data_IF_463455387498
#
_entry.id   IF_463455387498
#
_cell.length_a   1.000
_cell.length_b   1.000
_cell.length_c   1.000
_cell.angle_alpha   90.00
_cell.angle_beta   90.00
_cell.angle_gamma   90.00
#
_symmetry.space_group_name_H-M   'P 1'
#
loop_
_entity.id
_entity.type
_entity.pdbx_description
1 polymer ?
#
# COMPACT_ATOMS: atom_id res chain seq x y z
N UNK A 1 13.60 -29.06 -5.40
CA UNK A 1 13.70 -28.68 -7.00
C UNK A 1 13.26 -27.89 -7.37
N UNK A 2 11.81 -28.82 -7.91
CA UNK A 2 10.77 -27.32 -8.91
C UNK A 2 10.56 -26.32 -8.14
N UNK A 3 10.35 -25.68 -6.90
CA UNK A 3 10.11 -24.36 -6.44
C UNK A 3 10.86 -23.31 -7.24
N UNK A 4 12.68 -23.62 -7.13
CA UNK A 4 13.42 -21.86 -7.12
C UNK A 4 12.91 -22.02 -8.50
N UNK A 5 12.35 -22.81 -9.75
CA UNK A 5 12.47 -22.64 -11.23
C UNK A 5 11.49 -21.51 -11.05
N UNK A 6 10.11 -21.12 -10.53
CA UNK A 6 8.87 -20.54 -10.23
C UNK A 6 9.04 -19.13 -9.44
N UNK A 7 10.16 -19.27 -8.70
CA UNK A 7 10.18 -17.81 -7.99
C UNK A 7 10.49 -16.56 -8.87
N UNK A 8 10.59 -16.53 -9.73
CA UNK A 8 10.62 -15.16 -10.99
C UNK A 8 8.82 -15.10 -10.90
N UNK A 9 8.13 -16.08 -11.25
CA UNK A 9 6.91 -16.18 -11.75
C UNK A 9 6.15 -15.47 -10.56
N UNK A 10 6.27 -15.91 -9.18
CA UNK A 10 6.01 -16.19 -7.93
C UNK A 10 6.13 -14.68 -7.49
N UNK A 11 7.44 -14.02 -7.90
CA UNK A 11 7.33 -12.43 -7.59
C UNK A 11 6.38 -11.53 -8.55
N UNK A 12 6.05 -11.93 -9.98
CA UNK A 12 5.77 -11.33 -10.78
C UNK A 12 3.93 -11.21 -10.44
N UNK A 13 3.35 -12.44 -10.54
CA UNK A 13 2.23 -12.65 -9.97
C UNK A 13 1.96 -12.01 -8.64
N UNK A 14 3.16 -11.81 -7.55
CA UNK A 14 2.64 -11.05 -6.59
C UNK A 14 2.20 -9.57 -7.06
N UNK A 15 3.31 -9.44 -7.34
CA UNK A 15 3.50 -8.19 -7.79
C UNK A 15 2.42 -7.08 -8.66
N UNK A 16 2.25 -7.93 -9.83
CA UNK A 16 0.48 -7.74 -10.34
C UNK A 16 -0.54 -7.22 -9.57
N UNK A 17 -0.78 -8.65 -8.48
CA UNK A 17 -1.54 -8.85 -7.44
C UNK A 17 -2.07 -7.19 -6.75
N UNK A 18 -0.27 -6.95 -6.33
CA UNK A 18 0.09 -5.73 -5.47
C UNK A 18 -0.69 -4.70 -5.87
N UNK A 19 -0.04 -4.43 -7.65
CA UNK A 19 0.03 -3.23 -8.12
C UNK A 19 -1.44 -3.19 -8.18
N UNK A 20 -2.57 -4.17 -8.28
CA UNK A 20 -3.71 -4.21 -8.47
C UNK A 20 -4.52 -3.58 -7.62
N UNK A 21 -4.11 -4.11 -6.27
CA UNK A 21 -4.10 -3.52 -4.95
C UNK A 21 -4.46 -2.06 -5.10
N UNK A 22 -3.24 -1.47 -5.25
CA UNK A 22 -2.66 0.07 -5.53
C UNK A 22 -3.53 0.85 -5.67
N UNK A 23 -3.97 0.57 -7.13
CA UNK A 23 -4.85 1.35 -8.12
C UNK A 23 -5.90 1.16 -7.74
N UNK A 24 -6.45 0.12 -6.69
CA UNK A 24 -7.61 0.01 -6.38
C UNK A 24 -8.11 0.94 -4.80
N UNK A 25 -6.64 1.02 -4.40
CA UNK A 25 -6.66 2.05 -3.20
C UNK A 25 -6.62 3.27 -2.92
N UNK A 26 -5.29 3.91 -4.47
CA UNK A 26 -5.46 5.02 -4.90
C UNK A 26 -6.70 5.79 -5.67
N UNK A 27 -7.10 5.09 -6.55
CA UNK A 27 -7.81 5.93 -7.61
C UNK A 27 -9.59 5.39 -7.30
N UNK A 28 -9.89 4.09 -6.75
CA UNK A 28 -11.09 4.24 -6.71
C UNK A 28 -11.74 4.22 -5.48
N UNK A 29 -10.92 4.12 -4.42
CA UNK A 29 -11.11 4.56 -3.29
C UNK A 29 -11.00 6.08 -2.82
N UNK A 30 -10.82 6.90 -3.96
CA UNK A 30 -10.60 8.28 -4.03
C UNK A 30 -12.20 8.80 -4.05
N UNK A 31 -12.15 10.29 -3.68
CA UNK A 31 -13.49 10.54 -4.27
C UNK A 31 -14.24 10.46 -5.62
N UNK A 32 -13.17 10.01 -6.26
CA UNK A 32 -14.03 9.48 -7.79
C UNK A 32 -15.23 8.66 -8.09
N UNK A 33 -15.08 8.04 -6.15
CA UNK A 33 -16.29 7.28 -6.20
C UNK A 33 -17.62 7.95 -6.36
N UNK A 34 -17.52 9.04 -5.28
CA UNK A 34 -18.89 9.89 -5.76
C UNK A 34 -19.50 10.81 -6.70
N UNK A 35 -18.13 10.76 -8.05
CA UNK A 35 -18.81 11.30 -9.07
C UNK A 35 -19.18 10.19 -9.83
N UNK A 36 -18.74 8.86 -9.92
CA UNK A 36 -18.73 7.98 -10.93
C UNK A 36 -19.36 6.38 -10.24
N UNK A 37 -20.17 6.39 -9.22
CA UNK A 37 -20.35 5.37 -8.29
C UNK A 37 -20.35 4.24 -9.14
N UNK A 38 -21.04 4.18 -10.17
CA UNK A 38 -21.45 3.21 -11.43
C UNK A 38 -20.06 2.30 -11.84
N UNK A 39 -19.36 3.21 -12.31
CA UNK A 39 -17.71 2.82 -12.53
C UNK A 39 -17.61 2.31 -11.83
N UNK A 40 -16.76 3.20 -10.85
CA UNK A 40 -15.98 2.86 -9.40
C UNK A 40 -16.25 1.95 -8.98
N UNK A 41 -17.57 1.17 -8.62
CA UNK A 41 -18.27 -0.16 -8.28
C UNK A 41 -17.98 -1.11 -9.01
N UNK A 42 -17.96 -1.20 -10.53
CA UNK A 42 -17.42 -2.30 -11.22
C UNK A 42 -15.96 -2.64 -11.57
N UNK A 43 -15.34 -1.48 -11.38
CA UNK A 43 -13.87 -1.30 -11.50
C UNK A 43 -13.09 -1.77 -9.88
N UNK A 44 -13.60 -1.41 -8.88
CA UNK A 44 -13.51 -2.04 -7.53
C UNK A 44 -13.69 -3.48 -7.68
N UNK A 45 -14.70 -3.81 -8.04
CA UNK A 45 -14.97 -5.39 -8.00
C UNK A 45 -14.28 -5.97 -9.11
N UNK A 46 -13.93 -5.85 -10.31
CA UNK A 46 -12.97 -6.41 -11.17
C UNK A 46 -11.57 -6.36 -10.88
N UNK A 47 -11.03 -5.51 -9.84
CA UNK A 47 -9.79 -5.39 -9.79
C UNK A 47 -9.56 -5.88 -8.55
N UNK A 48 -10.22 -5.75 -7.05
CA UNK A 48 -10.30 -6.53 -6.26
C UNK A 48 -10.74 -8.36 -6.66
N UNK A 49 -11.63 -8.84 -7.72
CA UNK A 49 -11.49 -9.95 -7.69
C UNK A 49 -10.04 -10.28 -8.89
N UNK A 50 -9.46 -9.91 -9.78
CA UNK A 50 -8.25 -10.63 -9.99
C UNK A 50 -7.16 -10.09 -9.19
N UNK A 51 -6.79 -9.14 -8.09
CA UNK A 51 -6.19 -8.88 -7.21
C UNK A 51 -6.58 -10.38 -6.11
N UNK A 52 -7.03 -10.99 -6.00
CA UNK A 52 -7.43 -11.93 -4.60
C UNK A 52 -7.11 -13.12 -5.73
N UNK A 53 -7.42 -13.43 -6.83
CA UNK A 53 -7.61 -14.95 -7.90
C UNK A 53 -5.64 -14.64 -7.63
N UNK A 54 -4.95 -13.26 -8.02
CA UNK A 54 -3.60 -13.45 -8.44
C UNK A 54 -3.23 -13.84 -6.77
N UNK A 55 -2.89 -12.90 -6.09
CA UNK A 55 -2.66 -13.26 -4.64
C UNK A 55 -2.89 -14.55 -3.79
N UNK A 56 -3.85 -15.29 -3.68
CA UNK A 56 -4.46 -16.70 -3.40
C UNK A 56 -3.82 -17.29 -4.44
N UNK A 57 -3.92 -17.50 -5.81
CA UNK A 57 -3.05 -18.30 -6.60
C UNK A 57 -1.76 -18.67 -5.98
N UNK A 58 -1.29 -17.47 -6.09
CA UNK A 58 0.46 -17.21 -5.82
C UNK A 58 0.56 -17.81 -4.26
N UNK A 59 -0.03 -17.87 -3.52
CA UNK A 59 -0.42 -18.78 -2.10
C UNK A 59 -0.25 -19.99 -2.28
N UNK A 60 -0.92 -20.62 -3.10
CA UNK A 60 -2.01 -21.87 -3.16
C UNK A 60 -0.50 -22.96 -4.16
N UNK A 61 -0.14 -21.59 -4.96
CA UNK A 61 0.04 -22.74 -6.11
C UNK A 61 1.52 -22.30 -6.26
N UNK A 62 1.90 -21.34 -6.16
CA UNK A 62 3.35 -20.62 -6.09
C UNK A 62 4.35 -20.46 -5.28
N UNK A 63 3.77 -20.96 -3.78
CA UNK A 63 4.55 -20.42 -2.11
C UNK A 63 4.80 -21.94 -1.42
N UNK A 64 6.18 -21.91 -1.38
CA UNK A 64 6.59 -23.26 -0.68
C UNK A 64 6.68 -23.32 1.05
N UNK A 65 5.67 -24.81 1.32
CA UNK A 65 5.18 -24.73 2.85
C UNK A 65 5.83 -25.72 3.04
N UNK A 66 7.20 -25.79 3.92
CA UNK A 66 7.81 -27.38 4.31
C UNK A 66 7.09 -28.25 5.20
N UNK A 67 6.38 -27.15 6.18
CA UNK A 67 5.58 -27.82 7.51
C UNK A 67 4.21 -27.52 7.45
N UNK A 68 3.35 -28.55 7.62
CA UNK A 68 2.33 -29.01 7.88
C UNK A 68 1.37 -27.76 8.52
N UNK A 69 1.69 -27.54 9.27
CA UNK A 69 1.39 -26.61 10.32
C UNK A 69 1.18 -25.30 9.85
N UNK A 70 1.99 -24.46 9.13
CA UNK A 70 2.49 -23.26 8.16
C UNK A 70 1.19 -23.32 7.35
N UNK A 71 0.90 -24.98 6.51
CA UNK A 71 -0.50 -24.62 5.74
C UNK A 71 -2.04 -24.36 6.40
N UNK A 72 -1.74 -25.51 7.58
CA UNK A 72 -2.96 -24.95 8.38
C UNK A 72 -3.33 -23.32 9.30
N UNK A 73 -1.98 -23.13 9.50
CA UNK A 73 -1.97 -21.34 9.83
C UNK A 73 -2.84 -20.63 9.12
N UNK A 74 -2.22 -20.42 7.74
CA UNK A 74 -2.32 -19.75 6.79
C UNK A 74 -4.23 -19.70 6.32
N UNK A 75 -4.69 -21.30 6.28
CA UNK A 75 -6.05 -21.56 5.77
C UNK A 75 -6.67 -20.86 7.15
N UNK A 76 -6.55 -20.98 8.17
CA UNK A 76 -7.15 -20.30 9.44
C UNK A 76 -7.09 -19.04 9.35
N UNK A 77 -5.84 -18.29 9.33
CA UNK A 77 -5.70 -16.86 8.84
C UNK A 77 -6.59 -16.70 7.86
N UNK A 78 -6.81 -17.36 6.57
CA UNK A 78 -7.48 -16.32 5.29
C UNK A 78 -9.01 -16.59 5.80
N UNK A 79 -9.88 -17.69 6.41
CA UNK A 79 -10.73 -17.91 6.86
C UNK A 79 -11.24 -16.76 7.96
N UNK A 80 -10.46 -16.81 9.07
CA UNK A 80 -10.72 -16.22 10.41
C UNK A 80 -10.69 -14.46 9.24
N UNK A 81 -9.70 -14.06 8.37
CA UNK A 81 -9.69 -12.92 7.84
C UNK A 81 -10.69 -12.56 7.25
N UNK A 82 -11.44 -13.24 6.18
CA UNK A 82 -12.49 -13.76 5.22
C UNK A 82 -13.62 -13.35 5.92
N UNK A 83 -14.20 -13.93 7.05
CA UNK A 83 -15.24 -14.29 7.89
C UNK A 83 -15.54 -12.71 8.67
N UNK A 84 -14.47 -12.22 9.06
CA UNK A 84 -14.48 -10.63 9.73
C UNK A 84 -14.72 -9.85 8.74
N UNK A 85 -14.09 -9.62 7.67
CA UNK A 85 -14.58 -9.31 6.92
C UNK A 85 -15.49 -8.94 5.87
N UNK A 86 -16.42 -10.39 5.81
CA UNK A 86 -17.60 -10.57 5.97
C UNK A 86 -19.07 -9.94 6.25
N UNK A 87 -18.48 -9.85 7.70
CA UNK A 87 -19.34 -9.86 9.13
C UNK A 87 -18.80 -8.07 8.98
N UNK A 88 -17.59 -7.57 9.09
CA UNK A 88 -17.75 -5.91 9.12
C UNK A 88 -17.98 -5.38 8.03
N UNK A 89 -18.20 -5.87 6.98
CA UNK A 89 -18.45 -5.23 5.86
C UNK A 89 -17.66 -4.15 5.23
N UNK A 90 -16.43 -4.89 5.50
CA UNK A 90 -14.60 -4.32 4.65
C UNK A 90 -13.88 -5.37 4.47
N UNK A 91 -13.89 -5.51 3.52
CA UNK A 91 -12.51 -6.16 2.74
C UNK A 91 -11.24 -6.39 2.89
N UNK A 92 -10.94 -4.90 3.34
CA UNK A 92 -9.60 -4.26 3.47
C UNK A 92 -8.39 -5.19 4.23
N UNK A 93 -9.06 -5.74 5.65
CA UNK A 93 -8.77 -6.65 6.62
C UNK A 93 -7.90 -7.92 5.53
N UNK A 94 -9.03 -8.79 5.10
CA UNK A 94 -8.99 -10.11 4.22
C UNK A 94 -7.87 -9.84 3.08
N UNK A 95 -7.78 -8.53 2.20
CA UNK A 95 -7.14 -7.92 1.39
C UNK A 95 -5.35 -7.71 2.03
N UNK A 96 -5.64 -7.50 3.14
CA UNK A 96 -4.13 -7.73 3.44
C UNK A 96 -3.18 -8.73 3.92
N UNK A 97 -4.10 -9.53 4.93
CA UNK A 97 -4.26 -10.79 4.87
C UNK A 97 -3.14 -11.24 3.64
N UNK A 98 -4.04 -11.36 2.54
CA UNK A 98 -3.57 -12.00 1.03
C UNK A 98 -1.97 -11.45 1.29
N UNK A 99 -1.98 -9.87 1.33
CA UNK A 99 -0.50 -9.09 0.56
C UNK A 99 0.29 -9.79 1.43
N UNK A 100 0.40 -9.94 2.73
CA UNK A 100 0.77 -10.37 3.72
C UNK A 100 1.75 -11.78 3.54
N UNK A 101 0.53 -12.70 3.64
CA UNK A 101 0.51 -13.90 3.19
C UNK A 101 1.33 -14.22 2.03
N UNK A 102 1.11 -13.37 0.87
CA UNK A 102 1.57 -13.61 -0.65
C UNK A 102 3.07 -12.85 -0.21
N UNK A 103 3.69 -12.06 0.39
CA UNK A 103 5.23 -11.90 -0.07
C UNK A 103 5.91 -12.95 0.95
N UNK A 104 5.85 -14.00 1.05
CA UNK A 104 6.63 -14.79 1.49
C UNK A 104 7.51 -15.32 -0.20
N UNK A 105 8.73 -15.56 -0.08
CA UNK A 105 9.35 -15.79 -0.99
C UNK A 105 9.38 -14.82 -2.59
N UNK A 106 9.11 -13.57 -2.31
CA UNK A 106 8.97 -12.71 -3.31
C UNK A 106 10.19 -11.72 -2.77
N UNK A 107 10.68 -11.34 -4.20
CA UNK A 107 11.86 -10.14 -3.87
C UNK A 107 11.25 -8.87 -3.36
N UNK A 108 12.14 -8.90 -1.84
CA UNK A 108 11.04 -7.71 -1.25
C UNK A 108 11.65 -5.92 -1.90
N UNK A 109 12.94 -6.28 -2.50
CA UNK A 109 13.26 -4.59 -3.21
C UNK A 109 12.03 -4.51 -4.48
N UNK A 110 11.76 -5.50 -5.20
CA UNK A 110 10.78 -5.22 -6.23
C UNK A 110 9.80 -5.20 -5.75
N UNK A 111 9.05 -5.61 -5.11
CA UNK A 111 7.83 -5.61 -4.49
C UNK A 111 7.73 -3.99 -3.61
N UNK A 112 8.68 -3.57 -3.22
CA UNK A 112 8.74 -2.39 -2.87
C UNK A 112 8.66 -1.36 -3.77
N UNK A 113 9.42 -1.48 -4.80
CA UNK A 113 9.47 -0.50 -5.84
C UNK A 113 8.19 -0.41 -7.22
N UNK A 114 7.38 -1.70 -7.06
CA UNK A 114 6.09 -1.95 -7.55
C UNK A 114 5.40 -0.62 -6.64
N UNK A 115 5.49 -1.12 -5.26
CA UNK A 115 4.75 -0.13 -4.10
C UNK A 115 4.80 1.58 -4.76
N UNK A 116 6.10 1.73 -4.71
CA UNK A 116 6.84 2.82 -4.45
C UNK A 116 5.88 3.81 -6.26
N UNK A 117 6.48 3.05 -7.09
CA UNK A 117 6.13 3.61 -8.39
C UNK A 117 4.16 3.63 -8.61
N UNK A 118 3.73 2.84 -8.39
CA UNK A 118 1.89 2.28 -8.36
C UNK A 118 1.28 3.21 -7.87
N UNK A 119 2.14 3.44 -6.47
CA UNK A 119 1.31 4.49 -5.35
C UNK A 119 1.27 6.18 -5.76
N UNK A 120 3.39 6.36 -6.15
CA UNK A 120 2.95 7.80 -6.62
C UNK A 120 2.39 8.12 -7.78
N UNK A 121 2.46 7.12 -8.94
CA UNK A 121 1.66 7.61 -10.03
C UNK A 121 0.04 7.50 -9.37
N UNK A 122 -0.31 6.42 -8.85
CA UNK A 122 -1.38 6.93 -8.21
C UNK A 122 -1.91 8.49 -7.72
N UNK A 123 -1.09 8.91 -6.81
CA UNK A 123 -0.87 9.78 -5.97
C UNK A 123 -0.79 11.23 -6.73
N UNK A 124 -0.42 10.65 -7.68
CA UNK A 124 0.08 12.27 -8.80
C UNK A 124 -1.52 12.31 -9.72
N UNK A 125 -2.14 11.15 -10.13
CA UNK A 125 -3.29 11.25 -11.07
C UNK A 125 -4.79 11.67 -10.64
N UNK A 126 -4.48 11.23 -9.10
CA UNK A 126 -5.67 11.59 -7.94
C UNK A 126 -5.41 13.01 -7.79
N UNK A 127 -4.08 13.49 -7.60
CA UNK A 127 -4.29 15.47 -7.82
C UNK A 127 -4.32 15.96 -8.91
N UNK A 128 -3.70 15.32 -9.90
CA UNK A 128 -3.94 15.61 -11.05
C UNK A 128 -5.96 15.92 -11.61
N UNK A 129 -6.41 14.72 -11.07
CA UNK A 129 -7.80 15.10 -11.46
C UNK A 129 -8.98 15.90 -10.58
N UNK A 130 -8.43 15.95 -9.56
CA UNK A 130 -8.43 16.76 -8.03
C UNK A 130 -8.37 18.39 -8.19
N UNK A 131 -7.52 18.85 -8.70
CA UNK A 131 -7.07 19.97 -9.58
C UNK A 131 -8.18 20.44 -10.25
N UNK A 132 -7.62 19.58 -11.61
CA UNK A 132 -7.79 19.43 -13.20
C UNK A 132 -9.70 19.66 -13.51
N UNK A 133 -10.20 18.54 -12.97
CA UNK A 133 -11.01 18.36 -13.25
C UNK A 133 -12.47 18.42 -11.89
N UNK A 134 -14.09 18.58 -12.27
CA UNK A 134 -14.93 18.01 -11.50
C UNK A 134 -14.91 17.07 -11.02
N UNK A 135 -13.92 16.00 -10.90
CA UNK A 135 -14.47 14.72 -11.28
C UNK A 135 -14.63 14.03 -9.93
N UNK A 136 -13.47 15.29 -8.86
CA UNK A 136 -13.18 14.08 -7.61
C UNK A 136 -13.08 16.18 -6.77
N UNK A 137 -14.32 15.93 -6.59
CA UNK A 137 -15.03 17.13 -5.69
C UNK A 137 -14.04 17.71 -4.21
N UNK A 138 -14.25 18.92 -4.05
CA UNK A 138 -13.64 19.00 -2.65
C UNK A 138 -13.98 18.37 -1.26
N UNK A 139 -13.65 17.65 -0.46
CA UNK A 139 -14.39 17.69 1.09
C UNK A 139 -13.38 18.27 2.27
N UNK A 140 -13.98 19.23 2.99
CA UNK A 140 -13.69 19.69 4.16
C UNK A 140 -13.99 19.39 5.04
N UNK A 141 -12.74 18.69 6.06
CA UNK A 141 -13.28 18.13 7.37
C UNK A 141 -12.05 18.96 8.28
N UNK A 142 -12.67 19.68 9.40
CA UNK A 142 -12.08 20.28 10.10
C UNK A 142 -10.74 21.24 10.10
N UNK A 143 -11.47 22.16 8.53
CA UNK A 143 -10.51 23.23 7.82
C UNK A 143 -9.42 22.29 7.63
N UNK A 144 -9.61 21.00 7.46
CA UNK A 144 -7.85 20.43 6.55
C UNK A 144 -8.35 19.75 5.03
N UNK A 145 -8.21 20.39 4.36
CA UNK A 145 -8.67 19.51 2.62
C UNK A 145 -8.05 18.32 2.71
N UNK A 146 -9.31 17.17 2.28
CA UNK A 146 -9.13 15.58 1.73
C UNK A 146 -8.05 15.27 0.55
N UNK A 147 -7.53 16.31 -0.68
CA UNK A 147 -7.04 16.14 -1.16
C UNK A 147 -7.39 14.75 -2.37
N UNK A 148 -8.73 15.10 -2.62
CA UNK A 148 -9.49 13.56 -3.60
C UNK A 148 -9.73 12.46 -2.89
N UNK A 149 -9.64 12.58 -1.53
CA UNK A 149 -9.18 11.31 -0.85
C UNK A 149 -10.43 11.44 0.20
N UNK A 150 -11.41 11.65 0.46
CA UNK A 150 -12.47 12.03 0.98
C UNK A 150 -11.93 12.12 2.99
N UNK A 151 -10.88 12.19 3.18
CA UNK A 151 -10.32 12.38 4.30
C UNK A 151 -8.79 12.55 4.17
N UNK A 152 -8.42 13.93 5.01
CA UNK A 152 -6.73 14.36 5.51
C UNK A 152 -6.01 13.25 5.97
N UNK A 153 -6.60 12.35 6.81
CA UNK A 153 -5.66 11.11 7.03
C UNK A 153 -5.72 10.13 6.24
N UNK A 154 -6.61 9.91 4.95
CA UNK A 154 -6.61 8.98 3.94
C UNK A 154 -5.52 9.39 2.77
N UNK A 155 -5.09 10.97 2.72
CA UNK A 155 -4.22 11.38 2.17
C UNK A 155 -2.87 11.17 2.49
N UNK A 156 -2.88 11.51 4.15
CA UNK A 156 -1.60 11.37 5.24
C UNK A 156 -0.63 10.26 5.05
N UNK A 157 -1.91 8.64 5.27
CA UNK A 157 -1.63 7.51 5.32
C UNK A 157 -0.59 7.17 3.77
N UNK A 158 -0.96 7.72 2.70
CA UNK A 158 -0.70 7.15 1.38
C UNK A 158 0.90 7.50 1.24
N UNK A 159 1.11 8.72 1.87
CA UNK A 159 2.23 9.74 1.84
C UNK A 159 3.30 9.01 2.70
N UNK A 160 2.93 8.46 4.18
CA UNK A 160 3.65 7.64 4.93
C UNK A 160 4.24 6.38 4.26
N UNK A 161 3.40 5.73 3.24
CA UNK A 161 3.48 4.91 2.40
C UNK A 161 4.79 4.37 1.72
N UNK A 162 4.58 5.98 1.19
CA UNK A 162 5.68 6.21 0.07
C UNK A 162 6.83 6.21 0.75
N UNK A 163 6.75 7.52 1.44
CA UNK A 163 8.11 7.77 2.29
C UNK A 163 8.81 6.57 3.20
N UNK A 164 7.98 5.87 3.25
CA UNK A 164 8.46 4.22 4.11
C UNK A 164 9.06 3.68 2.54
N UNK A 165 8.86 3.31 1.71
CA UNK A 165 9.18 2.62 -0.15
C UNK A 165 10.69 3.30 -0.30
N UNK A 166 10.25 4.69 -0.44
CA UNK A 166 11.79 5.89 -0.49
C UNK A 166 12.34 5.57 0.59
N UNK A 167 12.54 5.40 1.55
CA UNK A 167 13.51 5.45 2.97
C UNK A 167 14.20 4.28 3.02
N UNK A 168 13.48 2.71 2.20
CA UNK A 168 13.97 1.73 2.35
C UNK A 168 14.45 1.22 1.22
N UNK A 169 13.98 1.09 0.42
CA UNK A 169 14.86 1.23 -1.09
C UNK A 169 16.25 2.23 -0.85
N UNK A 170 16.39 3.09 -0.06
CA UNK A 170 17.56 3.94 -0.46
C UNK A 170 18.53 3.64 0.91
N UNK A 171 17.99 3.02 1.63
CA UNK A 171 18.58 3.11 3.37
C UNK A 171 20.35 3.17 3.04
N UNK A 172 21.01 2.43 2.15
CA UNK A 172 22.18 2.10 2.34
C UNK A 172 22.71 3.36 1.79
N UNK A 173 22.01 4.05 0.78
CA UNK A 173 22.47 5.30 -0.31
C UNK A 173 21.94 6.43 0.52
N UNK A 174 21.30 6.46 1.64
CA UNK A 174 20.43 7.82 1.81
C UNK A 174 21.60 8.87 1.97
N UNK A 175 21.43 10.18 1.29
CA UNK A 175 22.12 11.41 1.48
C UNK A 175 22.11 12.28 1.82
N UNK A 176 22.66 13.48 2.14
CA UNK A 176 21.67 14.72 3.20
C UNK A 176 19.98 15.34 2.54
N UNK A 177 20.44 15.08 0.84
CA UNK A 177 19.64 15.53 -0.04
C UNK A 177 18.32 14.87 0.35
N UNK A 178 18.48 13.16 0.63
CA UNK A 178 17.66 12.03 0.54
C UNK A 178 16.99 12.66 2.23
N UNK A 179 17.11 12.75 3.38
CA UNK A 179 17.29 13.17 4.70
C UNK A 179 16.35 14.38 4.10
N UNK A 180 16.57 15.37 3.66
CA UNK A 180 15.92 16.59 3.76
C UNK A 180 14.56 16.52 3.13
N UNK A 181 14.46 15.65 2.10
CA UNK A 181 13.47 15.62 1.10
C UNK A 181 12.44 14.70 1.82
N UNK A 182 12.72 13.47 3.20
CA UNK A 182 11.88 12.85 4.09
C UNK A 182 11.79 14.05 5.14
N UNK A 183 12.31 14.59 5.27
CA UNK A 183 11.85 15.68 6.83
C UNK A 183 10.75 16.60 5.75
N UNK A 184 11.24 17.17 4.57
CA UNK A 184 10.40 17.85 4.03
C UNK A 184 8.99 17.39 3.56
N UNK A 185 8.72 16.17 3.64
CA UNK A 185 7.51 15.37 3.22
C UNK A 185 6.63 15.09 4.38
N UNK A 186 7.55 14.78 5.52
CA UNK A 186 6.62 15.00 6.92
C UNK A 186 6.22 16.29 7.27
N UNK A 187 6.98 17.35 7.31
CA UNK A 187 6.20 18.58 7.97
C UNK A 187 5.27 19.35 6.89
N UNK A 188 5.56 18.84 5.37
CA UNK A 188 4.50 19.23 4.72
C UNK A 188 2.95 18.51 4.97
N UNK A 189 3.40 16.92 5.35
CA UNK A 189 1.88 15.98 5.95
C UNK A 189 1.51 16.64 7.02
N UNK A 190 2.61 17.34 8.12
CA UNK A 190 1.58 18.25 9.34
C UNK A 190 0.95 19.20 8.76
N UNK A 191 1.47 20.19 7.81
CA UNK A 191 1.51 21.45 7.69
C UNK A 191 0.30 21.72 6.56
N UNK A 192 -0.18 20.65 5.66
CA UNK A 192 -0.61 20.52 4.53
C UNK A 192 -2.25 20.05 4.54
N UNK A 193 -2.07 18.89 4.52
CA UNK A 193 -3.12 17.96 4.89
C UNK A 193 -3.64 18.10 6.86
N UNK A 194 -2.85 18.36 7.25
CA UNK A 194 -2.85 18.21 8.61
C UNK A 194 -3.07 16.73 9.60
N UNK A 195 -2.29 16.18 8.57
CA UNK A 195 -2.03 14.94 9.27
C UNK A 195 -1.86 14.33 10.33
N UNK A 196 -1.85 14.23 11.44
CA UNK A 196 -0.99 14.51 12.51
C UNK A 196 -0.36 12.92 12.90
N UNK A 197 -1.63 11.79 13.02
CA UNK A 197 -1.02 10.47 13.07
C UNK A 197 0.16 10.18 11.79
N UNK A 198 -0.10 10.35 10.42
CA UNK A 198 0.81 10.13 9.56
C UNK A 198 2.15 11.06 9.64
N UNK A 199 2.09 12.21 9.94
CA UNK A 199 3.76 12.99 10.73
C UNK A 199 4.26 12.28 11.70
N UNK A 200 3.36 11.47 12.77
CA UNK A 200 3.94 10.94 13.98
C UNK A 200 4.53 9.55 13.22
N UNK A 201 3.52 9.00 12.62
CA UNK A 201 4.67 7.91 12.02
C UNK A 201 5.71 8.27 11.24
N UNK A 202 5.53 9.13 10.57
CA UNK A 202 6.94 9.31 9.27
C UNK A 202 8.38 9.99 10.09
N UNK A 203 7.91 11.21 11.51
CA UNK A 203 8.65 10.70 12.62
C UNK A 203 9.55 9.77 12.94
N UNK A 204 8.79 8.83 14.10
CA UNK A 204 9.32 7.58 14.40
C UNK A 204 9.96 6.97 12.73
N UNK A 205 9.45 6.53 11.61
CA UNK A 205 10.24 5.62 10.80
C UNK A 205 11.74 6.48 10.53
N UNK A 206 11.38 8.11 10.70
CA UNK A 206 13.00 8.84 10.30
C UNK A 206 13.52 8.66 11.31
N UNK A 207 13.78 8.78 12.76
CA UNK A 207 14.22 8.19 13.83
C UNK A 207 14.87 6.85 13.53
N UNK A 208 14.17 5.79 13.40
CA UNK A 208 14.68 4.60 12.89
C UNK A 208 15.58 4.60 12.06
N UNK A 209 15.19 4.81 10.97
CA UNK A 209 16.33 4.96 9.38
C UNK A 209 17.36 6.07 9.83
N UNK A 210 17.24 6.98 10.58
CA UNK A 210 18.35 7.51 11.33
C UNK A 210 19.63 7.06 12.20
N UNK A 211 18.62 6.01 13.11
CA UNK A 211 19.63 5.23 14.47
C UNK A 211 19.97 4.09 13.40
N UNK A 212 19.23 3.81 12.59
CA UNK A 212 20.26 2.56 11.68
C UNK A 212 21.10 2.52 11.14
N UNK A 213 21.40 4.05 10.14
CA UNK A 213 22.15 4.24 9.67
C UNK A 213 23.37 4.70 10.52
N UNK A 214 23.05 5.57 11.29
CA UNK A 214 24.49 6.03 12.08
C UNK A 214 24.93 5.04 13.16
N UNK A 215 23.88 3.91 14.21
CA UNK A 215 24.61 3.25 15.03
C UNK A 215 24.34 1.91 14.54
N UNK A 216 24.74 1.48 13.11
CA UNK A 216 24.85 0.12 12.61
C UNK A 216 25.36 -1.10 13.71
N UNK A 217 25.88 -0.92 14.54
CA UNK A 217 26.66 -1.99 15.72
C UNK A 217 26.25 -2.35 16.79
N UNK A 218 24.97 -1.78 17.22
CA UNK A 218 24.32 -2.36 18.53
C UNK A 218 23.70 -3.18 18.25
#
# INVERSE_FOLDING_TARGET
>A
MLYHKYKPLASRVYCTGLALLLVLSEVFSSNVQDTLPGFSRIMRLGLTGCAVLLLAGKIILLTGYEARWQKVLIAVVLVYTAFSSWYGGDLWFFLAALVGLGAKDVDWETALRVYLVTAVAGLVLVQALHFATPLMPYKFYCRNWDFGYGHYNGFGARLVGVFFAWAWLRHDRLRAFDWAGLAALAIFTYKVPGSRGAFGGMAVLFVLFFVQKFLPKL
#
